data_IF_522441980252
#
_entry.id   IF_522441980252
#
_cell.length_a   1.000
_cell.length_b   1.000
_cell.length_c   1.000
_cell.angle_alpha   90.00
_cell.angle_beta   90.00
_cell.angle_gamma   90.00
#
_symmetry.space_group_name_H-M   'P 1'
#
loop_
_entity.id
_entity.type
_entity.pdbx_description
1 polymer ?
#
# COMPACT_ATOMS: atom_id res chain seq x y z
N UNK A 1 1.90 7.01 -5.74
CA UNK A 1 1.74 6.22 -5.02
C UNK A 1 1.77 4.95 -6.52
N UNK A 2 2.29 3.46 -5.61
CA UNK A 2 2.26 2.52 -6.04
C UNK A 2 0.69 1.76 -5.37
N UNK A 3 0.07 1.33 -5.72
CA UNK A 3 -0.86 0.16 -5.01
C UNK A 3 -0.91 -1.34 -5.62
N UNK A 4 -0.66 -2.09 -5.01
CA UNK A 4 -0.52 -3.32 -5.53
C UNK A 4 -1.58 -4.35 -4.53
N UNK A 5 -1.95 -5.29 -5.68
CA UNK A 5 -2.82 -6.15 -4.96
C UNK A 5 -3.01 -7.62 -5.60
N UNK A 6 -3.73 -8.55 -4.69
CA UNK A 6 -3.87 -9.60 -6.05
C UNK A 6 -5.83 -9.76 -5.52
N UNK A 7 -6.12 -10.77 -5.88
CA UNK A 7 -7.50 -11.08 -5.71
C UNK A 7 -7.93 -12.75 -5.97
N UNK A 8 -8.33 -12.89 -4.43
CA UNK A 8 -7.90 -14.56 -4.07
C UNK A 8 -6.71 -15.35 -4.57
N UNK A 9 -6.15 -15.13 -4.52
CA UNK A 9 -4.13 -15.51 -4.25
C UNK A 9 -4.21 -15.39 -6.17
N UNK A 10 -4.68 -15.02 -6.96
CA UNK A 10 -4.90 -14.58 -8.14
C UNK A 10 -3.15 -13.75 -8.62
N UNK A 11 -3.06 -13.66 -9.68
CA UNK A 11 -1.89 -13.10 -10.29
C UNK A 11 -1.75 -11.30 -9.21
N UNK A 12 -0.69 -11.01 -9.35
CA UNK A 12 -0.86 -9.51 -8.31
C UNK A 12 -0.33 -8.47 -9.56
N UNK A 13 -1.44 -7.50 -9.32
CA UNK A 13 -0.96 -6.14 -9.93
C UNK A 13 -0.37 -5.35 -9.17
N UNK A 14 0.36 -4.34 -10.18
CA UNK A 14 0.54 -3.34 -9.58
C UNK A 14 0.35 -1.73 -10.56
N UNK A 15 -0.47 -1.06 -9.74
CA UNK A 15 -1.33 0.35 -10.35
C UNK A 15 -0.19 1.51 -9.76
N UNK A 16 0.68 1.83 -11.00
CA UNK A 16 1.39 3.08 -11.19
C UNK A 16 0.50 4.27 -11.05
N UNK A 17 -0.59 4.81 -9.91
CA UNK A 17 -0.84 5.67 -9.61
C UNK A 17 -0.22 7.07 -9.84
N UNK A 18 1.29 7.09 -9.51
CA UNK A 18 2.21 8.03 -9.87
C UNK A 18 2.29 8.83 -11.15
N UNK A 19 2.37 7.87 -12.50
CA UNK A 19 2.07 7.93 -13.16
C UNK A 19 0.79 8.33 -14.15
N UNK A 20 0.39 8.19 -13.44
CA UNK A 20 -1.12 8.33 -13.88
C UNK A 20 -2.38 7.10 -14.17
N UNK A 21 -1.76 6.19 -13.45
CA UNK A 21 -2.85 4.95 -13.50
C UNK A 21 -4.05 5.21 -12.98
N UNK A 22 -5.23 4.71 -13.18
CA UNK A 22 -6.29 4.50 -12.01
C UNK A 22 -6.34 3.55 -11.65
N UNK A 23 -6.90 2.95 -10.28
CA UNK A 23 -7.35 1.65 -9.69
C UNK A 23 -8.78 1.27 -10.55
N UNK A 24 -8.95 -0.23 -11.17
CA UNK A 24 -9.91 -0.76 -11.89
C UNK A 24 -11.48 -0.15 -10.76
N UNK A 25 -12.34 -0.01 -11.57
CA UNK A 25 -13.52 0.46 -10.73
C UNK A 25 -13.94 -0.88 -9.89
N UNK A 26 -14.09 -1.97 -10.40
CA UNK A 26 -14.13 -3.22 -9.99
C UNK A 26 -13.26 -3.52 -8.32
N UNK A 27 -11.91 -2.51 -8.15
CA UNK A 27 -11.07 -2.85 -7.06
C UNK A 27 -11.48 -1.66 -5.98
N UNK A 28 -12.02 -0.57 -6.48
CA UNK A 28 -12.56 0.22 -5.85
C UNK A 28 -13.71 0.03 -5.19
N UNK A 29 -14.50 -1.08 -5.92
CA UNK A 29 -15.96 -1.19 -5.21
C UNK A 29 -15.67 -2.39 -4.40
N UNK A 30 -14.82 -3.04 -4.42
CA UNK A 30 -14.22 -4.28 -3.43
C UNK A 30 -13.73 -3.43 -1.88
N UNK A 31 -13.02 -2.82 -2.51
CA UNK A 31 -12.04 -1.65 -1.30
C UNK A 31 -13.54 -1.12 -0.22
N UNK A 32 -14.45 -0.65 -0.55
CA UNK A 32 -15.82 0.11 -0.35
C UNK A 32 -16.77 -0.93 0.19
N UNK A 33 -16.56 -2.17 -0.13
CA UNK A 33 -17.86 -3.08 -0.03
C UNK A 33 -17.40 -3.80 1.25
N UNK A 34 -17.85 -3.90 2.49
CA UNK A 34 -17.94 -4.24 4.22
C UNK A 34 -18.15 -6.18 3.59
N UNK A 35 -18.79 -6.67 2.88
CA UNK A 35 -18.87 -7.77 2.70
C UNK A 35 -17.70 -8.43 2.01
N UNK A 36 -16.90 -7.78 1.66
CA UNK A 36 -15.21 -8.55 0.77
C UNK A 36 -14.27 -8.03 1.81
N UNK A 37 -13.42 -8.89 2.32
CA UNK A 37 -12.33 -8.93 3.24
C UNK A 37 -11.29 -8.58 2.36
N UNK A 38 -10.66 -7.56 2.98
CA UNK A 38 -9.34 -7.03 2.80
C UNK A 38 -8.44 -7.53 3.41
N UNK A 39 -7.05 -8.03 2.87
CA UNK A 39 -5.71 -8.55 3.88
C UNK A 39 -4.57 -7.58 3.58
N UNK A 40 -4.16 -7.23 4.27
CA UNK A 40 -2.71 -6.67 4.30
C UNK A 40 -1.80 -6.85 5.75
N UNK A 41 -0.43 -6.69 5.50
CA UNK A 41 0.30 -6.77 6.19
C UNK A 41 0.63 -5.30 7.06
N UNK A 42 0.10 -5.31 8.06
CA UNK A 42 -0.47 -3.58 8.77
C UNK A 42 -1.35 -3.04 8.13
N UNK A 43 -2.47 -3.60 7.68
CA UNK A 43 -4.00 -3.17 7.01
C UNK A 43 -4.43 -1.52 7.53
N UNK A 44 -3.29 -1.65 8.57
CA UNK A 44 -4.11 0.28 9.13
C UNK A 44 -3.18 1.02 8.02
N UNK A 45 -2.38 0.70 7.48
CA UNK A 45 -1.34 1.42 7.24
C UNK A 45 -2.51 2.09 5.09
N UNK A 46 -2.53 0.46 5.08
CA UNK A 46 -3.43 0.43 3.61
C UNK A 46 -4.63 1.11 3.37
N UNK A 47 -5.34 0.80 4.75
CA UNK A 47 -6.75 1.45 4.96
C UNK A 47 -6.70 2.89 5.14
N UNK A 48 -6.01 3.58 5.90
CA UNK A 48 -5.75 4.98 5.63
C UNK A 48 -5.59 5.57 4.65
N UNK A 49 -4.55 4.96 3.83
CA UNK A 49 -4.02 5.54 2.45
C UNK A 49 -5.04 5.67 1.93
N UNK A 50 -5.57 4.06 1.48
CA UNK A 50 -6.88 4.32 0.60
C UNK A 50 -7.93 5.21 0.38
N UNK A 51 -8.46 5.27 2.24
CA UNK A 51 -9.27 6.20 2.25
C UNK A 51 -8.66 7.62 1.92
N UNK A 52 -7.53 8.27 2.07
CA UNK A 52 -7.10 9.76 1.53
C UNK A 52 -7.46 9.33 -0.40
N UNK A 53 -7.36 8.24 -0.50
CA UNK A 53 -6.95 8.78 -2.10
C UNK A 53 -8.63 8.41 -2.48
N UNK A 54 -9.47 7.53 -1.64
CA UNK A 54 -10.82 7.36 -2.21
C UNK A 54 -11.42 8.78 -1.67
N UNK A 55 -11.35 9.31 -1.18
CA UNK A 55 -12.18 10.63 -0.46
C UNK A 55 -11.49 11.97 -1.46
N UNK A 56 -10.28 12.02 -2.65
CA UNK A 56 -9.71 12.52 -3.34
C UNK A 56 -10.85 12.61 -4.43
N UNK A 57 -10.41 11.07 -4.79
CA UNK A 57 -11.04 10.87 -6.34
C UNK A 57 -12.02 10.09 -6.43
N UNK A 58 -12.74 9.89 -5.03
CA UNK A 58 -14.02 8.79 -5.38
C UNK A 58 -15.01 9.40 -3.75
N UNK A 59 -15.05 10.62 -4.09
CA UNK A 59 -15.73 11.30 -2.95
C UNK A 59 -17.50 10.53 -2.48
N UNK A 60 -18.15 10.42 -3.92
CA UNK A 60 -19.47 9.93 -3.61
C UNK A 60 -19.17 8.18 -3.47
N UNK A 61 -18.22 7.60 -3.12
CA UNK A 61 -17.91 6.45 -2.74
C UNK A 61 -17.72 6.25 -1.60
N UNK A 62 -16.89 6.93 -1.08
CA UNK A 62 -16.52 7.30 0.29
C UNK A 62 -17.72 7.57 1.34
N UNK A 63 -18.89 8.47 1.17
CA UNK A 63 -19.61 9.46 1.92
C UNK A 63 -20.34 8.21 2.57
N UNK A 64 -20.89 6.98 2.25
CA UNK A 64 -21.50 5.67 2.55
C UNK A 64 -21.00 5.87 4.22
N UNK A 65 -19.62 5.74 4.82
CA UNK A 65 -18.87 5.47 5.85
C UNK A 65 -19.13 6.37 6.78
N UNK A 66 -19.38 7.73 6.32
CA UNK A 66 -19.53 8.80 7.65
C UNK A 66 -20.61 8.31 8.82
N UNK A 67 -21.48 7.70 8.42
CA UNK A 67 -22.41 7.50 9.09
C UNK A 67 -22.97 6.87 10.35
N UNK A 68 -22.34 6.68 10.72
CA UNK A 68 -22.20 5.63 12.14
C UNK A 68 -21.65 6.52 13.52
N UNK A 69 -22.77 6.78 14.14
CA UNK A 69 -23.24 8.32 14.56
C UNK A 69 -22.05 8.32 16.23
N UNK A 70 -21.04 7.22 16.03
CA UNK A 70 -20.20 7.26 17.55
C UNK A 70 -18.68 7.02 16.71
N UNK A 71 -18.60 7.25 15.43
CA UNK A 71 -17.13 6.68 15.04
C UNK A 71 -16.70 8.23 14.20
N UNK A 72 -16.23 9.02 14.83
CA UNK A 72 -14.78 10.07 14.02
C UNK A 72 -14.07 9.48 13.23
N UNK A 73 -14.69 8.23 12.38
CA UNK A 73 -13.73 7.65 11.81
C UNK A 73 -14.25 7.84 9.94
N UNK A 74 -12.85 8.84 9.68
CA UNK A 74 -13.38 9.75 8.62
C UNK A 74 -12.49 8.45 7.85
N UNK A 75 -12.38 7.19 8.06
CA UNK A 75 -11.37 6.15 6.96
C UNK A 75 -12.46 4.93 6.70
N UNK A 76 -12.71 4.20 6.20
CA UNK A 76 -12.64 3.07 5.81
C UNK A 76 -12.99 1.82 6.78
N UNK A 77 -14.35 1.33 7.00
CA UNK A 77 -14.62 0.60 8.22
C UNK A 77 -13.43 -0.54 8.52
N UNK A 78 -12.94 -0.82 9.44
CA UNK A 78 -12.01 -1.59 9.84
C UNK A 78 -12.59 -3.20 10.01
N UNK A 79 -14.17 -2.76 9.76
CA UNK A 79 -14.56 -4.61 10.26
C UNK A 79 -14.23 -5.40 9.22
N UNK A 80 -14.20 -4.93 7.71
CA UNK A 80 -13.76 -6.40 6.38
C UNK A 80 -12.18 -6.09 6.45
N UNK A 81 -11.29 -5.18 7.56
CA UNK A 81 -10.35 -5.22 7.23
C UNK A 81 -9.13 -6.31 8.01
N UNK A 82 -8.37 -7.28 7.63
CA UNK A 82 -7.69 -8.69 8.26
C UNK A 82 -6.14 -8.45 7.92
N UNK A 83 -5.42 -8.06 9.08
CA UNK A 83 -3.93 -7.77 9.60
C UNK A 83 -3.24 -8.91 9.75
N UNK A 84 -2.59 -9.37 8.68
CA UNK A 84 -1.41 -10.30 8.54
C UNK A 84 -0.51 -10.10 9.53
N UNK A 85 0.04 -9.19 10.01
CA UNK A 85 0.75 -8.43 11.05
C UNK A 85 0.67 -8.77 12.57
N UNK A 86 -0.78 -8.62 12.99
CA UNK A 86 -1.54 -9.02 13.82
C UNK A 86 -1.60 -10.32 14.04
N UNK A 87 -1.59 -10.88 13.51
CA UNK A 87 -1.34 -12.65 13.13
C UNK A 87 -0.20 -13.07 13.76
N UNK A 88 0.36 -12.85 12.76
CA UNK A 88 1.65 -13.14 13.05
C UNK A 88 2.48 -12.83 14.65
N UNK A 89 1.85 -11.34 15.30
CA UNK A 89 1.97 -11.44 16.93
C UNK A 89 1.36 -12.15 17.58
N UNK A 90 0.13 -12.71 17.63
CA UNK A 90 -0.49 -13.96 17.90
C UNK A 90 0.16 -15.04 17.60
N UNK A 91 0.96 -15.29 16.59
CA UNK A 91 1.87 -16.45 16.55
C UNK A 91 3.35 -16.38 17.09
N UNK A 92 3.81 -15.35 17.94
CA UNK A 92 4.96 -14.87 18.49
C UNK A 92 6.34 -14.50 17.50
N UNK A 93 5.38 -14.19 15.90
CA UNK A 93 6.62 -13.93 14.54
C UNK A 93 6.87 -12.28 15.13
N UNK A 94 7.82 -12.50 14.22
CA UNK A 94 8.44 -11.00 14.19
C UNK A 94 7.52 -10.22 13.01
N UNK A 95 6.89 -8.52 13.67
CA UNK A 95 6.61 -8.10 13.67
C UNK A 95 6.67 -7.14 12.04
N UNK A 96 7.99 -7.85 11.68
CA UNK A 96 7.59 -7.29 10.33
C UNK A 96 7.77 -8.45 8.82
N UNK A 97 7.52 -8.20 7.74
CA UNK A 97 6.86 -8.85 6.52
C UNK A 97 8.44 -9.72 6.50
N UNK A 98 9.62 -9.25 6.45
CA UNK A 98 10.86 -9.74 6.20
C UNK A 98 11.11 -10.88 7.13
N UNK A 99 10.68 -10.43 8.67
CA UNK A 99 11.00 -11.17 10.03
C UNK A 99 10.20 -12.55 9.51
N UNK A 100 8.91 -12.04 9.47
CA UNK A 100 8.14 -13.41 9.48
C UNK A 100 7.79 -14.30 8.30
N UNK A 101 8.32 -14.15 7.32
CA UNK A 101 8.54 -14.13 5.88
C UNK A 101 10.05 -15.49 6.43
N UNK A 102 10.79 -14.98 6.85
CA UNK A 102 12.11 -15.51 7.14
C UNK A 102 12.09 -16.78 7.98
N UNK A 103 11.25 -16.31 9.28
CA UNK A 103 10.93 -17.71 10.18
C UNK A 103 9.99 -18.75 9.56
N UNK A 104 9.06 -18.14 9.17
CA UNK A 104 8.26 -19.06 7.60
C UNK A 104 8.81 -20.31 6.86
N UNK A 105 10.10 -19.47 6.39
CA UNK A 105 10.62 -20.26 5.48
C UNK A 105 9.83 -19.70 3.82
N UNK A 106 9.52 -18.74 3.78
CA UNK A 106 9.00 -18.46 2.44
C UNK A 106 10.23 -17.92 1.37
N UNK A 107 9.73 -18.54 0.43
CA UNK A 107 10.41 -18.98 -0.72
C UNK A 107 10.78 -17.36 -1.44
N UNK A 108 9.16 -17.02 -0.75
CA UNK A 108 9.37 -15.40 -1.82
C UNK A 108 9.29 -14.50 -0.95
N UNK A 109 11.02 -13.96 -0.45
CA UNK A 109 11.65 -13.10 0.44
C UNK A 109 11.43 -11.41 -0.06
N UNK A 110 11.58 -10.89 1.12
CA UNK A 110 11.77 -8.87 1.33
C UNK A 110 12.76 -8.88 -0.07
N UNK A 111 12.48 -8.19 -0.92
CA UNK A 111 13.57 -7.77 -1.71
C UNK A 111 14.80 -6.93 -0.53
N UNK A 112 15.82 -6.65 -0.36
CA UNK A 112 16.56 -6.12 0.31
C UNK A 112 17.02 -4.78 -0.11
N UNK A 113 16.59 -3.93 -1.14
CA UNK A 113 16.71 -3.03 -2.31
C UNK A 113 15.71 -2.00 -1.72
N UNK A 114 14.32 -2.85 -1.08
CA UNK A 114 13.50 -2.04 -0.76
C UNK A 114 13.45 -0.29 0.27
N UNK A 115 14.25 -0.64 1.10
CA UNK A 115 14.51 0.34 1.91
C UNK A 115 15.27 1.73 1.20
N UNK A 116 15.99 1.48 0.75
CA UNK A 116 17.03 2.31 -0.54
C UNK A 116 15.96 3.17 -1.35
N UNK A 117 15.33 2.05 -1.89
CA UNK A 117 14.01 2.53 -2.93
C UNK A 117 12.95 3.39 -1.91
N UNK A 118 12.29 2.94 -1.42
CA UNK A 118 11.26 3.70 -0.17
C UNK A 118 12.02 5.24 0.23
N UNK A 119 13.32 5.19 1.02
CA UNK A 119 13.86 6.36 1.15
C UNK A 119 14.31 7.71 -0.17
N UNK A 120 14.83 6.96 -1.04
CA UNK A 120 14.37 7.89 -2.60
C UNK A 120 13.20 8.26 -2.71
N UNK A 121 11.98 7.40 -3.20
CA UNK A 121 10.98 8.00 -3.20
C UNK A 121 9.94 8.56 -2.10
N UNK A 122 9.95 8.00 -0.84
CA UNK A 122 8.85 8.61 -0.52
C UNK A 122 9.59 9.36 1.38
N UNK A 123 10.94 10.01 1.25
CA UNK A 123 11.28 10.15 2.14
C UNK A 123 11.56 11.94 1.47
N UNK A 124 10.98 13.16 1.74
CA UNK A 124 11.65 14.29 1.37
C UNK A 124 13.30 14.95 1.27
N UNK A 125 13.62 15.08 -0.02
CA UNK A 125 15.14 15.02 0.04
C UNK A 125 15.52 16.44 0.34
N UNK A 126 16.83 16.87 0.50
CA UNK A 126 17.17 18.84 0.66
C UNK A 126 17.40 19.18 -0.40
N UNK A 127 16.76 20.43 -0.72
CA UNK A 127 17.12 21.14 -2.23
C UNK A 127 18.26 21.48 -2.29
N UNK A 128 19.45 20.99 -3.81
CA UNK A 128 20.42 21.45 -3.91
C UNK A 128 20.37 21.97 -5.64
N UNK A 129 21.55 22.72 -5.64
CA UNK A 129 21.81 23.08 -7.25
C UNK A 129 22.03 21.70 -8.02
N UNK A 130 22.31 20.58 -7.41
CA UNK A 130 22.75 19.07 -7.84
C UNK A 130 21.11 18.58 -8.57
N UNK A 131 20.56 18.66 -7.34
CA UNK A 131 18.63 18.14 -7.93
C UNK A 131 18.28 19.16 -8.57
N UNK A 132 18.53 20.35 -9.07
CA UNK A 132 17.73 21.03 -9.53
C UNK A 132 16.43 21.79 -8.41
N UNK A 133 17.05 22.26 -7.26
CA UNK A 133 15.96 22.50 -6.53
C UNK A 133 15.00 21.69 -5.53
N UNK A 134 14.64 20.73 -6.02
CA UNK A 134 13.57 19.81 -5.68
C UNK A 134 14.04 19.25 -4.58
N UNK A 135 12.70 18.94 -3.83
CA UNK A 135 12.12 18.41 -2.64
C UNK A 135 11.61 16.47 -2.50
N UNK A 136 11.47 16.84 -3.37
CA UNK A 136 10.99 15.11 -4.19
C UNK A 136 11.76 14.56 -4.77
N UNK A 137 12.29 13.31 -5.14
CA UNK A 137 11.91 12.36 -5.99
C UNK A 137 10.85 11.81 -6.78
N UNK A 138 10.55 12.01 -7.77
CA UNK A 138 9.48 11.34 -8.51
C UNK A 138 9.61 10.37 -9.65
N UNK A 139 8.75 9.76 -9.97
CA UNK A 139 9.65 8.65 -11.13
C UNK A 139 10.48 8.76 -11.86
N UNK A 140 10.36 10.38 -12.81
CA UNK A 140 10.91 10.57 -14.50
C UNK A 140 12.43 10.77 -13.32
N UNK A 141 12.62 11.07 -12.37
CA UNK A 141 13.98 11.45 -11.70
C UNK A 141 15.09 10.27 -12.26
N UNK A 142 14.16 9.19 -11.77
CA UNK A 142 15.21 7.63 -12.11
C UNK A 142 14.16 6.46 -11.99
N UNK A 143 14.17 6.68 -13.62
CA UNK A 143 12.72 5.37 -13.77
C UNK A 143 13.55 4.14 -13.42
N UNK A 144 14.88 3.93 -13.76
CA UNK A 144 15.33 2.19 -13.46
C UNK A 144 15.13 2.17 -12.03
N UNK A 145 15.42 2.74 -11.04
CA UNK A 145 14.86 2.91 -9.86
C UNK A 145 13.33 2.60 -9.56
N UNK A 146 12.42 3.44 -10.31
CA UNK A 146 10.81 3.35 -10.79
C UNK A 146 10.44 1.75 -10.54
N UNK A 147 11.04 1.26 -11.82
CA UNK A 147 10.91 -0.13 -11.76
C UNK A 147 11.08 -0.57 -11.31
N UNK A 148 12.32 -1.08 -10.24
CA UNK A 148 12.99 -1.80 -8.89
C UNK A 148 11.85 -1.43 -8.16
N UNK A 149 11.03 -0.09 -7.76
CA UNK A 149 10.48 0.10 -6.71
C UNK A 149 9.19 -0.29 -6.82
N UNK A 150 8.39 -0.36 -8.41
CA UNK A 150 7.46 -1.83 -8.80
C UNK A 150 7.48 -2.84 -8.68
N UNK A 151 8.47 -3.71 -8.62
CA UNK A 151 8.63 -5.16 -8.42
C UNK A 151 9.00 -5.16 -7.50
N UNK A 152 9.42 -4.20 -6.53
CA UNK A 152 9.34 -4.42 -4.66
C UNK A 152 7.77 -4.18 -3.87
N UNK A 153 7.37 -3.40 -4.79
CA UNK A 153 5.94 -3.47 -4.26
C UNK A 153 4.90 -4.79 -4.87
N UNK A 154 5.18 -5.26 -6.22
CA UNK A 154 4.63 -6.43 -6.27
C UNK A 154 4.98 -7.67 -5.32
N UNK A 155 6.34 -7.08 -5.05
CA UNK A 155 6.91 -8.76 -3.81
C UNK A 155 6.27 -8.67 -2.61
N UNK A 156 5.92 -7.58 -2.52
CA UNK A 156 5.52 -7.06 -0.97
C UNK A 156 3.85 -7.97 -0.46
N UNK A 157 3.30 -7.83 -2.12
CA UNK A 157 1.97 -8.88 -1.70
C UNK A 157 2.27 -10.12 -2.31
N UNK A 158 3.08 -10.67 -2.91
CA UNK A 158 3.25 -11.88 -3.13
C UNK A 158 3.39 -13.14 -1.86
#
# INVERSE_FOLDING_TARGET
LLFGYSVDGGEVAVIDIAQGEGIPTEIIDALTDEQITKWAFNANFERVCLSEYLRRFYPEKFISYSTKEDSVSDYLDPSSWKCSMVWAAYMGLPLSLAGAGAVLGLEEQKLTEGKELIRYFCVPCKATKVNGGRTRNLPQHDMSKWEMFKKYNKRDVE
#
